data_IF_374222189151
#
_entry.id   IF_374222189151
#
_cell.length_a   1.000
_cell.length_b   1.000
_cell.length_c   1.000
_cell.angle_alpha   90.00
_cell.angle_beta   90.00
_cell.angle_gamma   90.00
#
_symmetry.space_group_name_H-M   'P 1'
#
loop_
_entity.id
_entity.type
_entity.pdbx_description
1 polymer ?
#
# COMPACT_ATOMS: atom_id res chain seq x y z
N UNK A 1 6.22 -14.84 -3.35
CA UNK A 1 4.70 -13.70 -3.15
C UNK A 1 4.97 -12.54 -2.58
N UNK A 2 4.51 -12.74 -1.43
CA UNK A 2 4.68 -11.77 -0.48
C UNK A 2 6.37 -11.11 -0.83
N UNK A 3 7.49 -11.46 -0.53
CA UNK A 3 8.92 -11.29 -0.56
C UNK A 3 8.99 -10.38 -1.94
N UNK A 4 8.18 -10.88 -3.00
CA UNK A 4 8.93 -10.40 -4.16
C UNK A 4 7.84 -8.85 -4.14
N UNK A 5 7.03 -8.88 -4.13
CA UNK A 5 5.75 -7.01 -4.25
C UNK A 5 6.99 -6.33 -3.01
N UNK A 6 6.79 -6.88 -1.57
CA UNK A 6 8.13 -6.17 -0.73
C UNK A 6 9.26 -5.67 -1.35
N UNK A 7 9.90 -6.51 -1.94
CA UNK A 7 11.01 -5.48 -2.10
C UNK A 7 10.63 -4.76 -3.42
N UNK A 8 10.21 -5.04 -4.63
CA UNK A 8 9.61 -3.59 -5.75
C UNK A 8 8.82 -2.76 -4.82
N UNK A 9 8.42 -2.73 -3.72
CA UNK A 9 7.77 -1.57 -3.51
C UNK A 9 8.74 -0.41 -2.77
N UNK A 10 9.95 -1.60 -1.90
CA UNK A 10 11.48 -1.00 -1.52
C UNK A 10 11.89 -0.20 -2.28
N UNK A 11 12.32 -0.59 -3.51
CA UNK A 11 12.96 -0.33 -4.54
C UNK A 11 12.35 0.68 -5.27
N UNK A 12 10.69 0.96 -5.53
CA UNK A 12 9.76 2.30 -5.71
C UNK A 12 10.00 3.62 -4.79
N UNK A 13 10.24 3.10 -3.30
CA UNK A 13 9.92 3.81 -2.50
C UNK A 13 11.46 4.59 -2.05
N UNK A 14 12.15 3.90 -2.71
CA UNK A 14 13.80 4.39 -2.71
C UNK A 14 13.86 5.24 -3.98
N UNK A 15 13.52 5.11 -5.15
CA UNK A 15 13.29 6.43 -6.09
C UNK A 15 12.25 6.88 -6.30
N UNK A 16 11.46 7.38 -4.59
CA UNK A 16 10.46 8.25 -4.78
C UNK A 16 9.55 8.23 -5.34
N UNK A 17 8.89 7.07 -5.75
CA UNK A 17 8.25 6.79 -6.69
C UNK A 17 6.92 6.22 -6.40
N UNK A 18 5.64 6.22 -7.06
CA UNK A 18 4.71 5.18 -6.58
C UNK A 18 4.35 4.36 -7.47
N UNK A 19 3.78 3.26 -7.35
CA UNK A 19 3.47 2.27 -7.95
C UNK A 19 1.73 2.04 -8.09
N UNK A 20 1.88 1.44 -9.22
CA UNK A 20 0.05 1.41 -9.12
C UNK A 20 -0.58 -0.10 -9.03
N UNK A 21 -1.93 -0.43 -8.31
CA UNK A 21 -2.20 -1.30 -8.01
C UNK A 21 -2.27 -2.50 -9.27
N UNK A 22 -2.69 -2.13 -10.66
CA UNK A 22 -2.66 -2.68 -12.05
C UNK A 22 -0.83 -3.39 -11.97
N UNK A 23 0.21 -2.34 -12.00
CA UNK A 23 1.85 -3.11 -11.88
C UNK A 23 2.28 -4.39 -10.84
N UNK A 24 1.41 -3.88 -9.77
CA UNK A 24 1.93 -4.73 -8.58
C UNK A 24 0.90 -6.23 -8.74
N UNK A 25 -0.38 -5.87 -9.37
CA UNK A 25 -0.88 -6.99 -9.85
C UNK A 25 -0.31 -7.88 -10.74
N UNK A 26 0.26 -7.31 -12.50
CA UNK A 26 0.88 -7.94 -12.92
C UNK A 26 2.14 -8.47 -12.38
N UNK A 27 3.52 -7.98 -12.03
CA UNK A 27 4.55 -8.06 -11.52
C UNK A 27 3.70 -9.90 -10.42
N UNK A 28 2.72 -10.01 -10.00
CA UNK A 28 2.61 -11.28 -9.27
C UNK A 28 1.57 -12.16 -9.91
N UNK A 29 0.88 -12.00 -11.55
CA UNK A 29 -0.05 -12.41 -11.90
C UNK A 29 -1.27 -13.04 -11.13
N UNK A 30 -1.70 -11.11 -10.96
CA UNK A 30 -3.14 -11.69 -10.27
C UNK A 30 -4.21 -10.33 -11.26
N UNK A 31 -5.28 -10.73 -11.38
CA UNK A 31 -5.79 -10.09 -12.92
C UNK A 31 -6.61 -9.11 -11.83
N UNK A 32 -6.21 -7.32 -12.05
CA UNK A 32 -7.18 -6.51 -11.64
C UNK A 32 -8.57 -6.55 -11.88
N UNK A 33 -8.79 -7.20 -12.88
CA UNK A 33 -10.06 -7.14 -13.45
C UNK A 33 -11.34 -8.32 -12.47
N UNK A 34 -10.25 -9.45 -11.83
CA UNK A 34 -10.98 -10.25 -10.44
C UNK A 34 -11.48 -8.88 -9.39
N UNK A 35 -12.24 -9.13 -9.00
CA UNK A 35 -12.91 -9.02 -7.59
C UNK A 35 -12.17 -9.36 -6.21
N UNK A 36 -11.68 -10.92 -6.57
CA UNK A 36 -11.56 -11.79 -5.17
C UNK A 36 -9.89 -11.71 -5.06
N UNK A 37 -9.21 -11.14 -6.55
CA UNK A 37 -7.67 -11.33 -6.94
C UNK A 37 -7.52 -9.90 -6.71
N UNK A 38 -8.40 -8.89 -6.50
CA UNK A 38 -7.65 -7.47 -6.26
C UNK A 38 -8.11 -7.83 -4.38
N UNK A 39 -9.00 -7.94 -4.02
CA UNK A 39 -9.06 -8.27 -2.46
C UNK A 39 -7.58 -8.84 -2.15
N UNK A 40 -7.46 -9.90 -2.45
CA UNK A 40 -6.46 -10.58 -1.85
C UNK A 40 -4.99 -10.07 -2.49
N UNK A 41 -4.57 -9.07 -3.23
CA UNK A 41 -3.62 -8.17 -3.30
C UNK A 41 -3.61 -7.06 -2.11
N UNK A 42 -4.92 -6.59 -2.06
CA UNK A 42 -4.85 -5.59 -0.85
C UNK A 42 -4.64 -6.48 0.78
N UNK A 43 -5.23 -7.55 1.03
CA UNK A 43 -4.69 -8.01 2.00
C UNK A 43 -2.83 -8.56 1.49
N UNK A 44 -2.70 -9.14 1.29
CA UNK A 44 -1.20 -9.37 1.20
C UNK A 44 -0.16 -8.10 1.38
N UNK A 45 -0.78 -6.75 0.54
CA UNK A 45 -0.37 -5.46 0.77
C UNK A 45 -0.30 -5.06 2.54
N UNK A 46 -1.79 -5.27 3.00
CA UNK A 46 -1.88 -4.95 4.42
C UNK A 46 -0.98 -5.41 4.98
N UNK A 47 -0.40 -7.24 5.16
CA UNK A 47 0.13 -7.77 5.70
C UNK A 47 1.74 -7.83 5.74
N UNK A 48 2.01 -7.18 4.63
CA UNK A 48 3.19 -6.58 4.24
C UNK A 48 3.40 -4.78 5.06
N UNK A 49 2.42 -4.34 5.43
CA UNK A 49 2.67 -3.02 6.05
C UNK A 49 2.24 -3.31 7.41
N UNK A 50 1.71 -4.36 8.03
CA UNK A 50 1.58 -4.54 9.51
C UNK A 50 3.28 -5.03 10.01
N UNK A 51 4.09 -5.58 8.81
CA UNK A 51 5.13 -6.34 9.16
C UNK A 51 6.18 -4.96 9.48
N UNK A 52 5.98 -4.15 8.39
CA UNK A 52 6.62 -2.58 8.37
C UNK A 52 6.73 -2.13 9.53
N UNK A 53 4.95 -1.61 10.24
CA UNK A 53 4.97 -1.16 11.32
C UNK A 53 5.67 -1.41 12.27
N UNK A 54 4.87 -3.12 12.65
CA UNK A 54 6.05 -3.64 13.81
C UNK A 54 7.48 -3.44 14.36
N UNK A 55 8.17 -3.17 12.87
CA UNK A 55 9.49 -2.95 12.90
C UNK A 55 9.97 -1.70 13.17
N UNK A 56 8.98 -0.69 13.57
CA UNK A 56 8.80 0.88 13.18
C UNK A 56 8.99 1.10 11.75
N UNK A 57 9.05 1.15 10.87
CA UNK A 57 9.13 1.34 9.59
C UNK A 57 7.98 1.99 9.02
N UNK A 58 7.90 3.07 7.57
CA UNK A 58 6.68 3.33 6.96
C UNK A 58 6.17 2.77 6.36
N UNK A 59 4.62 2.96 6.23
CA UNK A 59 3.96 1.46 5.80
C UNK A 59 4.24 1.71 3.80
N UNK A 60 4.91 0.34 3.40
CA UNK A 60 5.39 0.77 2.13
C UNK A 60 3.93 0.79 0.90
N UNK A 61 2.63 0.55 1.74
CA UNK A 61 1.37 0.21 0.98
C UNK A 61 0.97 1.86 0.33
N UNK A 62 1.64 2.77 1.51
CA UNK A 62 1.49 4.45 1.36
C UNK A 62 1.91 4.71 -0.36
N UNK A 63 2.86 4.10 -0.96
CA UNK A 63 3.05 4.77 -2.23
C UNK A 63 2.44 3.66 -3.69
N UNK A 64 1.63 2.45 -2.78
CA UNK A 64 0.82 1.85 -3.84
C UNK A 64 -0.79 2.74 -4.30
N UNK A 65 -0.81 3.24 -5.19
CA UNK A 65 -2.01 4.00 -5.80
C UNK A 65 -2.81 3.77 -6.81
N UNK A 66 -4.04 4.12 -7.12
CA UNK A 66 -4.51 3.58 -7.89
C UNK A 66 -4.57 4.79 -9.49
N UNK A 67 -4.63 4.09 -10.49
CA UNK A 67 -4.18 5.04 -11.69
C UNK A 67 -4.92 6.09 -11.74
N UNK A 68 -6.08 6.31 -11.75
CA UNK A 68 -7.37 7.09 -11.74
C UNK A 68 -7.56 8.90 -10.65
N UNK A 69 -6.98 8.45 -9.41
CA UNK A 69 -6.74 9.26 -8.91
C UNK A 69 -5.66 9.38 -7.93
N UNK A 70 -4.55 8.62 -8.02
CA UNK A 70 -3.26 8.92 -7.50
C UNK A 70 -3.37 8.51 -6.38
N UNK A 71 -4.09 8.20 -5.91
CA UNK A 71 -4.89 7.96 -4.30
C UNK A 71 -3.94 6.43 -3.67
N UNK A 72 -4.04 5.89 -2.51
CA UNK A 72 -4.05 4.77 -1.99
C UNK A 72 -5.53 4.56 -2.30
N UNK A 73 -5.82 3.10 -1.93
CA UNK A 73 -7.39 2.22 -1.69
C UNK A 73 -7.39 2.24 -0.14
N UNK A 74 -8.88 2.14 -0.15
CA UNK A 74 -9.66 2.09 1.04
C UNK A 74 -8.83 1.61 1.62
N UNK A 75 -8.13 0.16 1.85
CA UNK A 75 -8.13 -0.90 2.58
C UNK A 75 -6.78 -0.48 2.93
N UNK A 76 -5.80 0.53 2.53
CA UNK A 76 -5.11 1.33 3.05
C UNK A 76 -5.23 2.01 4.09
N UNK A 77 -6.39 2.53 4.16
CA UNK A 77 -6.52 3.27 5.28
C UNK A 77 -7.49 3.01 6.09
N UNK A 78 -8.41 1.85 5.92
CA UNK A 78 -8.37 0.77 6.78
C UNK A 78 -7.39 0.32 7.73
N UNK A 79 -6.24 -0.32 7.27
CA UNK A 79 -5.06 -0.81 7.93
C UNK A 79 -4.45 0.42 9.21
N UNK A 80 -4.40 1.42 8.38
CA UNK A 80 -3.58 2.44 8.73
C UNK A 80 -4.29 2.54 9.83
N UNK A 81 -5.82 2.78 10.29
CA UNK A 81 -6.73 2.45 11.30
C UNK A 81 -6.60 1.73 12.00
N UNK A 82 -6.63 0.54 11.92
CA UNK A 82 -6.30 -0.67 12.43
C UNK A 82 -5.38 -0.94 13.44
N UNK A 83 -4.00 -0.53 12.56
CA UNK A 83 -2.85 -0.61 13.41
C UNK A 83 -2.80 0.53 14.16
N UNK A 84 -3.23 1.59 14.38
CA UNK A 84 -3.10 2.86 15.73
C UNK A 84 -2.34 3.79 14.48
N UNK A 85 -2.01 3.52 13.01
CA UNK A 85 -1.15 4.55 12.56
C UNK A 85 -1.67 5.97 12.13
N UNK A 86 -3.37 5.69 11.57
CA UNK A 86 -4.04 7.03 11.19
C UNK A 86 -4.79 7.13 12.50
N UNK A 87 -5.28 8.55 13.01
CA UNK A 87 -6.39 9.41 13.78
C UNK A 87 -7.41 9.20 13.35
N UNK A 88 -8.40 8.29 13.98
CA UNK A 88 -9.73 8.55 14.01
C UNK A 88 -10.66 9.70 12.42
N UNK A 89 -9.69 10.73 13.51
CA UNK A 89 -9.90 12.34 13.24
C UNK A 89 -9.06 12.85 11.96
N UNK A 90 -8.29 12.20 12.00
CA UNK A 90 -7.02 12.20 10.65
C UNK A 90 -7.33 12.38 8.83
N UNK A 91 -7.33 13.29 8.16
CA UNK A 91 -7.67 13.19 7.24
C UNK A 91 -6.64 12.02 6.01
N UNK A 92 -7.49 11.51 5.30
CA UNK A 92 -6.18 10.53 5.25
C UNK A 92 -5.74 11.19 3.59
N UNK A 93 -5.63 12.53 2.97
CA UNK A 93 -5.18 12.97 1.71
C UNK A 93 -3.91 13.15 3.05
N UNK A 94 -4.02 14.05 3.79
CA UNK A 94 -2.72 14.41 4.55
C UNK A 94 -1.94 13.23 5.07
N UNK A 95 -2.25 12.40 5.83
CA UNK A 95 -1.98 10.94 6.43
C UNK A 95 -0.90 10.13 5.29
N UNK A 96 -1.55 10.28 4.19
CA UNK A 96 -1.19 9.88 2.62
C UNK A 96 -0.01 10.47 2.05
N UNK A 97 0.16 12.15 2.89
CA UNK A 97 1.27 13.02 2.23
C UNK A 97 2.29 12.32 2.88
N UNK A 98 2.38 12.67 4.54
CA UNK A 98 2.73 12.48 5.31
C UNK A 98 4.25 10.94 5.17
N UNK A 99 3.03 10.01 4.99
CA UNK A 99 4.11 8.30 5.22
C UNK A 99 4.88 8.69 3.51
N UNK A 100 4.55 9.39 2.30
CA UNK A 100 5.05 9.83 1.39
C UNK A 100 6.62 10.17 1.21
N UNK A 101 6.33 11.16 2.37
CA UNK A 101 7.51 11.72 2.95
C UNK A 101 8.28 11.03 3.60
N UNK A 102 8.29 10.08 4.14
CA UNK A 102 8.92 9.60 5.31
C UNK A 102 10.03 8.71 4.73
#
# INVERSE_FOLDING_TARGET
>A
MRKGIRNMLIKAAQQRKVVYYSEVGEAVNLSMGNPHQRAELGRILSEISSEEHDNGRPLLAAIVVHKDNKKPGEGFFKLARNIGKQKPDEDNDTFCKIEKER
#
